data_IF_612016908273
#
_entry.id   IF_612016908273
#
_cell.length_a   1.000
_cell.length_b   1.000
_cell.length_c   1.000
_cell.angle_alpha   90.00
_cell.angle_beta   90.00
_cell.angle_gamma   90.00
#
_symmetry.space_group_name_H-M   'P 1'
#
loop_
_entity.id
_entity.type
_entity.pdbx_description
1 polymer ?
#
# COMPACT_ATOMS: atom_id res chain seq x y z
N UNK A 1 10.05 -21.24 -11.92
CA UNK A 1 10.17 -19.72 -12.00
C UNK A 1 9.19 -19.20 -12.88
N UNK A 2 8.89 -18.16 -12.60
CA UNK A 2 8.04 -17.87 -14.37
C UNK A 2 9.30 -16.85 -15.05
N UNK A 3 8.82 -16.06 -16.27
CA UNK A 3 9.35 -15.46 -17.21
C UNK A 3 9.19 -14.16 -16.62
N UNK A 4 10.27 -13.19 -15.99
CA UNK A 4 11.10 -12.42 -15.39
C UNK A 4 10.04 -11.19 -16.12
N UNK A 5 9.59 -10.54 -17.28
CA UNK A 5 9.09 -9.71 -18.18
C UNK A 5 7.38 -9.87 -18.07
N UNK A 6 6.89 -11.13 -18.41
CA UNK A 6 5.39 -11.42 -18.72
C UNK A 6 4.64 -12.12 -17.62
N UNK A 7 5.27 -13.23 -16.39
CA UNK A 7 4.93 -13.72 -15.48
C UNK A 7 4.60 -15.15 -16.07
N UNK A 8 4.47 -15.75 -17.48
CA UNK A 8 4.25 -16.81 -17.79
C UNK A 8 4.79 -17.53 -17.50
N UNK A 9 4.41 -18.66 -16.87
CA UNK A 9 5.30 -19.89 -16.62
C UNK A 9 5.56 -21.00 -17.24
N UNK A 10 7.24 -21.42 -17.33
CA UNK A 10 7.80 -22.29 -17.44
C UNK A 10 7.43 -24.39 -17.38
N UNK A 11 6.74 -24.72 -18.65
CA UNK A 11 6.44 -26.05 -19.29
C UNK A 11 7.32 -26.55 -19.65
N UNK A 12 6.99 -27.95 -19.76
CA UNK A 12 7.71 -28.78 -20.45
C UNK A 12 7.32 -28.58 -22.48
N UNK A 13 6.67 -27.95 -22.80
CA UNK A 13 6.39 -27.11 -24.19
C UNK A 13 6.77 -25.61 -24.22
N UNK A 14 7.36 -24.82 -22.85
CA UNK A 14 8.16 -23.56 -22.84
C UNK A 14 9.15 -23.38 -21.78
N UNK A 15 10.17 -23.62 -22.75
CA UNK A 15 11.69 -23.91 -22.43
C UNK A 15 11.63 -22.53 -21.95
N UNK A 16 12.82 -22.29 -20.58
CA UNK A 16 13.08 -21.05 -20.06
C UNK A 16 14.38 -20.53 -21.21
N UNK A 17 14.77 -19.46 -21.18
CA UNK A 17 16.26 -18.81 -21.55
C UNK A 17 16.62 -17.53 -20.49
N UNK A 18 17.94 -17.43 -20.40
CA UNK A 18 18.04 -16.70 -19.53
C UNK A 18 19.03 -15.46 -20.50
N UNK A 19 18.81 -14.24 -20.15
CA UNK A 19 19.72 -13.04 -20.40
C UNK A 19 21.13 -12.91 -20.41
N UNK A 20 21.91 -12.80 -21.53
CA UNK A 20 23.13 -12.74 -21.38
C UNK A 20 24.25 -11.73 -20.65
N UNK A 21 22.85 -10.47 -19.97
CA UNK A 21 23.74 -9.67 -19.43
C UNK A 21 23.31 -9.73 -17.99
N UNK A 22 21.66 -9.64 -17.96
CA UNK A 22 21.36 -9.58 -16.24
C UNK A 22 20.68 -10.97 -15.73
N UNK A 23 21.14 -12.31 -16.54
CA UNK A 23 21.18 -13.54 -16.26
C UNK A 23 19.62 -14.33 -15.90
N UNK A 24 18.34 -13.14 -15.53
CA UNK A 24 17.39 -13.41 -15.25
C UNK A 24 16.86 -14.40 -16.51
N UNK A 25 15.82 -15.36 -15.88
CA UNK A 25 15.26 -16.13 -16.91
C UNK A 25 13.19 -15.62 -18.02
N UNK A 26 13.24 -15.77 -18.78
CA UNK A 26 12.60 -15.09 -19.99
C UNK A 26 11.90 -16.45 -20.78
N UNK A 27 10.52 -16.02 -21.30
CA UNK A 27 10.34 -16.90 -22.43
C UNK A 27 10.88 -15.99 -24.00
N UNK A 28 11.12 -17.17 -24.68
CA UNK A 28 11.61 -17.15 -26.01
C UNK A 28 10.92 -15.66 -26.70
N UNK A 29 9.39 -15.51 -26.63
CA UNK A 29 9.31 -14.26 -26.81
C UNK A 29 9.70 -13.09 -26.06
N UNK A 30 9.90 -13.46 -25.05
CA UNK A 30 10.56 -12.19 -23.97
C UNK A 30 12.38 -11.79 -24.33
N UNK A 31 12.95 -12.89 -24.75
CA UNK A 31 13.92 -12.75 -25.11
C UNK A 31 14.21 -12.73 -26.61
N UNK A 32 14.11 -11.75 -26.88
CA UNK A 32 14.20 -11.38 -28.52
C UNK A 32 15.01 -10.93 -28.82
N UNK A 33 15.88 -9.83 -28.53
CA UNK A 33 15.99 -8.38 -28.25
C UNK A 33 18.23 -9.44 -29.07
N UNK A 34 18.64 -8.87 -29.79
CA UNK A 34 20.24 -9.37 -30.15
C UNK A 34 20.74 -7.89 -30.22
N UNK A 35 22.20 -8.30 -29.57
CA UNK A 35 23.03 -7.30 -29.52
C UNK A 35 24.75 -8.04 -29.88
N UNK A 36 25.09 -7.06 -30.85
CA UNK A 36 26.46 -7.75 -31.76
C UNK A 36 27.67 -6.63 -30.62
N UNK A 37 27.96 -7.98 -30.27
CA UNK A 37 29.41 -7.00 -29.50
C UNK A 37 30.92 -7.74 -30.33
N UNK A 38 31.80 -6.03 -30.10
CA UNK A 38 32.96 -6.22 -30.86
C UNK A 38 33.84 -6.66 -30.09
N UNK A 39 34.25 -7.66 -29.04
CA UNK A 39 35.69 -7.71 -28.73
C UNK A 39 36.08 -9.35 -28.92
N UNK A 40 36.99 -9.68 -29.30
CA UNK A 40 38.22 -10.09 -30.44
C UNK A 40 37.25 -11.29 -31.10
N UNK A 41 36.18 -12.17 -31.15
CA UNK A 41 35.19 -12.75 -32.10
C UNK A 41 34.24 -11.97 -32.24
N UNK A 42 33.25 -11.79 -33.33
CA UNK A 42 32.30 -11.33 -33.42
C UNK A 42 31.22 -11.95 -32.58
N UNK A 43 30.39 -12.40 -31.86
CA UNK A 43 29.42 -12.74 -31.16
C UNK A 43 28.24 -12.08 -30.57
N UNK A 44 27.03 -13.05 -30.99
CA UNK A 44 25.37 -12.02 -30.40
C UNK A 44 25.29 -12.57 -29.84
N UNK A 45 24.99 -11.69 -28.82
CA UNK A 45 24.12 -11.60 -26.98
C UNK A 45 22.84 -11.51 -27.59
N UNK A 46 22.45 -12.35 -26.78
CA UNK A 46 20.57 -12.22 -26.50
C UNK A 46 20.10 -11.83 -25.25
N UNK A 47 19.16 -11.26 -25.64
CA UNK A 47 19.00 -9.79 -24.60
C UNK A 47 17.59 -9.57 -23.73
N UNK A 48 17.29 -9.58 -22.84
CA UNK A 48 15.70 -8.72 -22.23
C UNK A 48 16.17 -7.30 -23.02
N UNK A 49 14.41 -6.91 -23.23
CA UNK A 49 14.29 -5.31 -23.99
C UNK A 49 15.11 -4.59 -22.87
N UNK A 50 15.07 -4.97 -21.43
CA UNK A 50 15.85 -3.48 -20.64
C UNK A 50 17.01 -3.65 -21.00
N UNK A 51 17.71 -4.92 -21.02
CA UNK A 51 19.65 -5.09 -20.98
C UNK A 51 19.44 -4.33 -22.56
N UNK A 52 18.74 -4.79 -23.38
CA UNK A 52 19.16 -3.96 -24.80
C UNK A 52 19.10 -2.87 -25.05
N UNK A 53 18.07 -2.17 -23.97
CA UNK A 53 17.79 -0.39 -24.01
C UNK A 53 18.73 0.04 -23.40
N UNK A 54 19.51 -0.31 -22.36
CA UNK A 54 20.71 0.01 -21.68
C UNK A 54 21.95 0.04 -22.31
N UNK A 55 22.09 -1.34 -22.77
CA UNK A 55 23.38 -1.31 -24.13
C UNK A 55 23.43 -0.49 -25.30
N UNK A 56 22.44 -0.30 -26.15
CA UNK A 56 22.01 0.67 -27.12
C UNK A 56 21.39 1.69 -26.76
N UNK A 57 21.43 2.67 -25.81
CA UNK A 57 21.32 3.74 -25.46
C UNK A 57 21.87 3.89 -24.23
N UNK A 58 22.75 3.89 -23.92
CA UNK A 58 23.48 4.34 -22.49
C UNK A 58 23.12 5.73 -21.94
N UNK A 59 23.49 6.74 -22.80
CA UNK A 59 22.84 8.21 -22.37
C UNK A 59 21.45 7.90 -22.21
N UNK A 60 20.33 7.09 -22.60
CA UNK A 60 19.05 7.04 -21.75
C UNK A 60 19.25 6.86 -20.02
N UNK A 61 19.18 7.98 -19.70
CA UNK A 61 19.12 7.77 -18.40
C UNK A 61 17.99 6.64 -17.83
N UNK A 62 18.41 5.61 -17.41
CA UNK A 62 17.28 5.04 -16.64
C UNK A 62 16.54 5.72 -15.37
N UNK A 63 16.08 6.83 -15.87
CA UNK A 63 15.69 7.37 -14.35
C UNK A 63 14.83 6.63 -13.72
N UNK A 64 15.28 6.35 -12.67
CA UNK A 64 14.89 5.10 -11.86
C UNK A 64 13.82 6.08 -10.94
N UNK A 65 13.19 6.27 -11.65
CA UNK A 65 11.48 7.36 -11.44
C UNK A 65 12.68 8.23 -10.42
N UNK A 66 12.96 9.43 -11.01
CA UNK A 66 13.56 10.25 -9.88
C UNK A 66 12.76 10.55 -9.07
N UNK A 67 12.99 10.50 -7.86
CA UNK A 67 12.41 10.60 -6.17
C UNK A 67 11.65 11.59 -6.34
N UNK A 68 11.08 12.60 -7.23
CA UNK A 68 10.45 13.43 -6.98
C UNK A 68 8.79 12.87 -7.04
N UNK A 69 8.02 13.46 -5.79
CA UNK A 69 6.89 13.03 -5.58
C UNK A 69 5.83 12.82 -6.39
N UNK A 70 5.29 11.90 -6.67
CA UNK A 70 4.18 11.90 -7.52
C UNK A 70 3.96 13.09 -7.51
N UNK A 71 3.27 13.85 -9.06
CA UNK A 71 2.68 15.14 -9.00
C UNK A 71 1.82 15.48 -7.87
N UNK A 72 1.01 14.14 -7.86
CA UNK A 72 -0.59 14.05 -6.79
C UNK A 72 0.01 14.35 -5.76
N UNK A 73 0.75 13.77 -5.22
CA UNK A 73 1.79 14.15 -3.48
C UNK A 73 2.37 15.51 -3.73
N UNK A 74 2.56 15.99 -4.56
CA UNK A 74 3.22 17.03 -5.21
C UNK A 74 2.11 18.55 -4.40
N UNK A 75 1.25 18.64 -5.05
CA UNK A 75 -0.17 19.30 -5.38
C UNK A 75 -0.83 19.51 -3.86
N UNK A 76 -0.39 17.70 -3.41
CA UNK A 76 -1.48 17.80 -1.91
C UNK A 76 -0.44 18.60 -1.15
N UNK A 77 0.86 18.58 -1.00
CA UNK A 77 1.94 19.11 0.03
C UNK A 77 1.65 20.85 -0.22
N UNK A 78 1.99 21.48 -1.78
CA UNK A 78 1.01 22.28 -2.03
C UNK A 78 -0.19 23.16 -1.50
N UNK A 79 -1.07 22.39 -1.67
CA UNK A 79 -2.26 23.06 -1.30
C UNK A 79 -2.71 22.93 0.12
N UNK A 80 -2.18 21.88 1.21
CA UNK A 80 -2.09 21.95 2.29
C UNK A 80 -1.27 22.92 2.89
N UNK A 81 -0.42 23.84 2.60
CA UNK A 81 0.68 25.10 3.02
C UNK A 81 0.80 24.57 4.14
N UNK A 82 1.54 23.11 4.19
CA UNK A 82 2.12 23.14 5.55
C UNK A 82 2.97 23.62 6.32
N UNK A 83 3.68 24.96 5.39
CA UNK A 83 5.26 25.71 5.97
C UNK A 83 4.02 27.10 6.14
N UNK A 84 2.55 27.19 6.32
CA UNK A 84 2.32 28.52 6.55
C UNK A 84 0.99 28.87 7.31
N UNK A 85 0.17 28.05 7.52
CA UNK A 85 -0.76 28.05 8.59
C UNK A 85 -0.98 27.26 9.79
N UNK A 86 -0.90 27.47 10.96
CA UNK A 86 -1.46 26.37 11.69
C UNK A 86 -2.93 26.30 11.86
N UNK A 87 -3.58 25.22 11.76
CA UNK A 87 -5.19 24.73 11.75
C UNK A 87 -5.71 25.88 12.91
N UNK A 88 -6.37 26.83 12.34
CA UNK A 88 -7.48 27.10 12.98
C UNK A 88 -8.43 26.30 13.78
N UNK A 89 -7.91 25.70 15.15
CA UNK A 89 -9.18 25.05 15.76
C UNK A 89 -10.33 25.72 16.59
N UNK A 90 -11.24 26.31 16.23
CA UNK A 90 -12.32 26.73 17.21
C UNK A 90 -12.31 25.99 18.67
N UNK A 91 -12.04 26.88 19.57
CA UNK A 91 -11.89 26.13 20.62
C UNK A 91 -13.40 25.83 21.43
N UNK A 92 -13.19 24.06 21.72
CA UNK A 92 -14.51 23.82 22.79
C UNK A 92 -14.37 24.78 23.95
N UNK A 93 -14.96 25.44 24.73
CA UNK A 93 -15.19 25.44 26.32
C UNK A 93 -15.30 24.42 26.93
N UNK A 94 -14.43 23.83 27.55
CA UNK A 94 -14.05 22.88 28.72
C UNK A 94 -13.59 23.53 29.41
N UNK A 95 -14.06 24.52 30.52
CA UNK A 95 -13.78 24.66 31.40
C UNK A 95 -13.76 23.12 32.51
N UNK A 96 -11.61 23.30 32.33
CA UNK A 96 -11.15 22.59 33.96
C UNK A 96 -9.12 22.85 33.22
N UNK A 97 -8.87 23.91 34.27
CA UNK A 97 -7.53 24.13 33.72
C UNK A 97 -6.37 23.17 33.77
N UNK A 98 -5.38 23.18 32.61
CA UNK A 98 -3.95 23.24 32.82
C UNK A 98 -3.76 24.09 32.02
N UNK A 99 -2.64 24.65 32.86
CA UNK A 99 -1.93 25.47 32.23
C UNK A 99 -0.95 25.77 30.67
N UNK A 100 -1.51 26.01 29.69
CA UNK A 100 -1.07 26.13 28.20
C UNK A 100 -0.21 27.02 28.78
N UNK A 101 1.04 26.04 28.42
CA UNK A 101 2.25 27.19 28.19
C UNK A 101 2.57 26.78 26.77
N UNK A 102 1.97 28.13 25.64
CA UNK A 102 1.66 28.16 24.14
C UNK A 102 3.17 28.69 24.24
N UNK A 103 3.78 29.08 23.40
CA UNK A 103 5.16 29.21 22.54
C UNK A 103 6.14 28.60 22.96
N UNK A 104 6.26 27.12 22.50
CA UNK A 104 7.91 26.85 22.35
C UNK A 104 8.39 27.66 20.92
N UNK A 105 9.25 28.17 21.07
CA UNK A 105 9.81 29.39 19.30
C UNK A 105 10.49 27.71 18.51
N UNK A 106 10.26 27.48 17.23
CA UNK A 106 11.18 26.78 16.58
C UNK A 106 12.28 25.95 16.80
N UNK A 107 13.00 27.64 17.64
CA UNK A 107 14.39 27.11 18.59
C UNK A 107 14.49 26.37 19.67
N UNK A 108 13.60 26.61 20.13
CA UNK A 108 13.06 25.68 21.87
C UNK A 108 13.14 25.02 21.43
N UNK A 109 12.34 24.43 20.50
CA UNK A 109 11.88 22.52 19.87
C UNK A 109 13.60 21.81 19.28
N UNK A 110 13.85 22.52 18.21
CA UNK A 110 15.40 22.15 18.06
C UNK A 110 16.41 21.60 18.90
N UNK A 111 16.15 22.84 20.04
CA UNK A 111 16.89 22.89 21.40
C UNK A 111 16.74 21.62 22.16
N UNK A 112 15.34 21.59 22.38
CA UNK A 112 14.87 20.35 23.11
C UNK A 112 15.16 19.25 22.51
N UNK A 113 14.99 18.84 21.20
CA UNK A 113 15.20 17.62 20.39
C UNK A 113 16.76 17.52 19.85
N UNK A 114 18.13 18.58 20.24
CA UNK A 114 19.36 18.18 20.16
C UNK A 114 19.19 17.59 21.99
N UNK A 115 18.71 18.64 22.84
CA UNK A 115 19.22 17.55 24.18
C UNK A 115 18.84 16.39 24.57
N UNK A 116 17.27 16.33 23.70
CA UNK A 116 16.95 14.24 23.90
C UNK A 116 18.17 13.69 23.11
N UNK A 117 18.64 14.23 22.30
CA UNK A 117 20.03 12.87 21.37
C UNK A 117 20.68 13.01 22.02
N UNK A 118 21.39 13.89 23.03
CA UNK A 118 22.34 14.08 23.92
C UNK A 118 22.37 13.31 25.24
N UNK A 119 20.99 13.12 25.91
CA UNK A 119 20.77 12.77 26.77
C UNK A 119 20.38 11.13 26.36
N UNK A 120 20.39 10.48 25.33
CA UNK A 120 20.20 9.16 25.47
C UNK A 120 21.51 8.26 26.29
N UNK A 121 21.24 7.21 26.75
CA UNK A 121 22.13 6.81 27.22
C UNK A 121 22.55 6.13 26.63
N UNK A 122 24.07 5.91 26.09
CA UNK A 122 24.91 5.53 25.34
C UNK A 122 25.01 3.84 25.55
N UNK A 123 24.05 3.47 26.93
CA UNK A 123 24.48 2.19 27.35
C UNK A 123 23.03 0.90 27.64
N UNK A 124 22.02 1.47 26.47
CA UNK A 124 21.06 0.35 26.22
C UNK A 124 20.48 -0.26 25.01
N UNK A 125 21.68 0.03 24.46
CA UNK A 125 21.08 -1.05 22.72
C UNK A 125 22.22 -2.00 23.28
N UNK A 126 21.38 -2.92 23.61
CA UNK A 126 21.74 -4.11 23.47
C UNK A 126 23.52 -4.57 22.56
N UNK A 127 24.45 -5.08 22.84
CA UNK A 127 25.25 -5.57 21.88
C UNK A 127 24.64 -6.17 21.03
N UNK A 128 25.43 -6.73 19.87
CA UNK A 128 25.60 -7.17 18.17
C UNK A 128 25.28 -9.13 19.16
N UNK A 129 25.99 -9.36 20.14
CA UNK A 129 25.95 -10.70 20.56
C UNK A 129 25.23 -10.97 21.64
N UNK A 130 24.37 -10.30 22.74
CA UNK A 130 23.68 -10.34 23.28
C UNK A 130 22.18 -10.58 22.93
N UNK A 131 21.91 -9.37 21.37
CA UNK A 131 21.09 -10.06 20.20
C UNK A 131 20.96 -11.10 19.64
N UNK A 132 21.81 -11.56 19.41
CA UNK A 132 22.36 -13.11 19.06
C UNK A 132 21.90 -14.35 19.93
N UNK A 133 22.30 -13.99 21.43
CA UNK A 133 21.96 -15.23 21.98
C UNK A 133 20.60 -15.23 22.83
N UNK A 134 20.32 -13.49 22.69
CA UNK A 134 18.78 -14.12 22.99
C UNK A 134 17.59 -14.72 21.55
N UNK A 135 18.30 -14.41 20.62
CA UNK A 135 17.73 -14.99 18.92
C UNK A 135 18.09 -16.70 19.13
N UNK A 136 18.87 -17.48 19.89
CA UNK A 136 19.74 -18.82 19.97
C UNK A 136 18.42 -19.09 20.86
N UNK A 137 18.54 -18.42 22.21
CA UNK A 137 17.70 -18.96 23.34
C UNK A 137 16.07 -18.90 22.81
N UNK A 138 15.88 -18.36 21.97
CA UNK A 138 14.24 -18.39 21.44
C UNK A 138 14.59 -19.43 20.25
N UNK A 139 15.14 -19.86 19.40
CA UNK A 139 15.48 -21.02 18.44
C UNK A 139 15.51 -22.53 19.41
N UNK A 140 16.22 -22.43 20.23
CA UNK A 140 16.52 -23.51 21.46
C UNK A 140 15.30 -24.09 22.23
N UNK A 141 14.27 -23.06 22.00
CA UNK A 141 12.49 -23.77 22.30
C UNK A 141 12.03 -24.71 21.37
N UNK A 142 12.71 -26.07 21.38
CA UNK A 142 12.85 -27.39 20.52
C UNK A 142 11.07 -27.10 20.03
N UNK A 143 10.63 -27.32 18.86
CA UNK A 143 9.45 -27.82 18.32
C UNK A 143 9.83 -29.65 18.57
N UNK A 144 9.77 -29.62 20.08
CA UNK A 144 9.70 -30.69 20.33
C UNK A 144 9.57 -31.10 21.89
N UNK A 145 8.04 -30.49 22.48
CA UNK A 145 6.96 -31.50 23.15
C UNK A 145 5.37 -31.18 22.33
N UNK A 146 5.55 -31.62 21.08
CA UNK A 146 4.25 -31.86 20.35
C UNK A 146 4.42 -33.73 19.89
N UNK A 147 4.45 -34.45 20.88
CA UNK A 147 4.30 -36.13 19.94
C UNK A 147 3.78 -35.99 18.82
N UNK A 148 3.68 -37.36 18.06
CA UNK A 148 3.16 -37.96 16.84
C UNK A 148 1.49 -38.41 16.98
N UNK A 149 0.86 -38.07 16.26
CA UNK A 149 -0.36 -38.45 15.97
C UNK A 149 -1.63 -38.50 17.06
N UNK A 150 -2.14 -37.80 17.39
CA UNK A 150 -3.95 -37.77 17.63
C UNK A 150 -4.88 -37.44 16.43
N UNK A 151 -5.03 -38.61 15.56
CA UNK A 151 -6.60 -38.60 14.57
C UNK A 151 -7.61 -37.62 14.93
N UNK A 152 -7.94 -36.76 14.31
CA UNK A 152 -9.03 -36.13 14.58
C UNK A 152 -9.87 -37.11 15.47
N UNK A 153 -10.46 -36.58 16.73
CA UNK A 153 -11.75 -37.41 16.94
C UNK A 153 -12.65 -36.01 16.44
N UNK A 154 -13.87 -37.04 15.36
CA UNK A 154 -15.00 -36.16 15.20
C UNK A 154 -15.79 -35.30 16.69
N UNK A 155 -15.49 -34.42 17.21
CA UNK A 155 -16.60 -33.98 17.89
C UNK A 155 -17.85 -33.04 17.21
N UNK A 156 -18.81 -34.00 18.03
CA UNK A 156 -20.12 -33.86 17.79
C UNK A 156 -20.83 -32.33 17.85
N UNK A 157 -21.51 -31.91 17.04
CA UNK A 157 -21.87 -30.43 16.92
C UNK A 157 -22.86 -29.82 18.15
N UNK A 158 -22.83 -30.24 19.03
CA UNK A 158 -23.91 -30.00 20.82
C UNK A 158 -23.04 -28.99 21.69
N UNK A 159 -21.26 -29.50 21.55
CA UNK A 159 -20.31 -28.69 22.60
C UNK A 159 -20.22 -27.40 21.91
N UNK A 160 -20.48 -26.82 20.53
CA UNK A 160 -19.93 -25.28 19.84
C UNK A 160 -20.71 -24.37 19.95
N UNK A 161 -22.07 -24.99 20.69
CA UNK A 161 -23.63 -24.00 20.30
C UNK A 161 -23.25 -23.52 22.02
N UNK A 162 -22.68 -24.27 23.15
CA UNK A 162 -22.40 -23.73 24.12
C UNK A 162 -21.98 -22.93 24.42
N UNK A 163 -20.37 -22.53 23.76
CA UNK A 163 -19.55 -21.75 23.87
C UNK A 163 -19.54 -20.44 22.72
N UNK A 164 -20.59 -20.64 22.01
CA UNK A 164 -21.00 -19.77 20.83
C UNK A 164 -22.27 -18.69 21.64
N UNK A 165 -23.22 -19.37 22.98
CA UNK A 165 -23.49 -18.45 23.57
C UNK A 165 -23.06 -17.69 24.97
N UNK A 166 -22.14 -18.07 25.49
CA UNK A 166 -21.34 -17.52 26.40
C UNK A 166 -20.42 -16.53 25.49
N UNK A 167 -19.84 -16.20 24.22
CA UNK A 167 -19.43 -15.19 24.00
C UNK A 167 -20.42 -13.59 23.54
N UNK A 168 -21.75 -14.27 23.56
CA UNK A 168 -23.00 -13.44 23.38
C UNK A 168 -23.78 -12.77 24.30
N UNK A 169 -23.01 -13.53 25.74
CA UNK A 169 -23.59 -13.11 27.22
C UNK A 169 -22.46 -12.00 27.31
N UNK A 170 -21.12 -11.84 27.00
CA UNK A 170 -20.42 -10.94 27.45
C UNK A 170 -19.99 -9.97 26.91
N UNK A 171 -20.67 -9.72 25.23
CA UNK A 171 -20.73 -8.44 24.72
C UNK A 171 -22.16 -8.20 23.97
N UNK A 172 -22.42 -7.19 25.53
CA UNK A 172 -24.19 -6.57 25.98
C UNK A 172 -24.61 -5.87 24.18
N UNK A 173 -25.07 -6.87 23.45
CA UNK A 173 -25.78 -6.51 21.88
C UNK A 173 -27.11 -6.30 22.54
N UNK A 174 -27.29 -4.96 22.53
CA UNK A 174 -28.75 -4.66 22.52
C UNK A 174 -28.99 -4.00 20.97
N UNK A 175 -30.26 -5.25 21.10
CA UNK A 175 -30.49 -5.11 19.55
C UNK A 175 -31.55 -3.68 18.81
N UNK A 176 -31.14 -3.08 18.14
CA UNK A 176 -31.37 -1.58 18.03
C UNK A 176 -32.38 -1.77 16.63
N UNK A 177 -33.63 -1.78 16.96
CA UNK A 177 -35.05 -1.86 16.15
C UNK A 177 -34.87 -0.87 14.88
N UNK A 178 -35.15 -1.59 13.91
CA UNK A 178 -35.45 -0.59 12.50
C UNK A 178 -36.23 0.91 12.46
N UNK A 179 -35.08 1.77 13.36
CA UNK A 179 -35.69 3.20 12.73
C UNK A 179 -35.16 3.65 11.80
N UNK A 180 -36.25 3.49 10.35
CA UNK A 180 -36.52 4.56 9.14
C UNK A 180 -35.86 5.57 9.61
N UNK A 181 -34.37 6.45 9.36
CA UNK A 181 -34.13 7.46 9.26
C UNK A 181 -34.05 7.55 7.68
N UNK A 182 -34.76 8.19 7.53
CA UNK A 182 -34.58 9.12 5.98
C UNK A 182 -33.66 9.97 6.02
N UNK A 183 -32.42 9.73 5.56
CA UNK A 183 -30.97 10.49 5.35
C UNK A 183 -31.55 11.49 4.86
N UNK A 184 -31.53 13.01 5.23
CA UNK A 184 -31.39 13.93 4.21
C UNK A 184 -30.14 14.55 3.93
N UNK A 185 -29.83 14.73 2.87
CA UNK A 185 -28.50 14.58 1.91
C UNK A 185 -27.73 16.27 2.82
N UNK A 186 -26.90 15.84 3.29
CA UNK A 186 -25.73 17.05 4.75
C UNK A 186 -25.05 17.15 3.36
N UNK A 187 -25.37 18.55 3.02
CA UNK A 187 -24.48 19.11 2.16
C UNK A 187 -22.57 19.05 2.15
N UNK A 188 -22.11 18.47 2.72
CA UNK A 188 -20.74 18.18 3.45
C UNK A 188 -20.79 16.60 3.32
N UNK A 189 -21.24 15.76 2.41
CA UNK A 189 -20.39 14.34 2.18
C UNK A 189 -19.41 14.32 1.29
N UNK A 190 -18.14 13.99 1.79
CA UNK A 190 -16.93 14.58 1.28
C UNK A 190 -17.02 12.99 0.25
N UNK A 191 -17.30 13.59 -0.64
CA UNK A 191 -17.50 12.87 -1.93
C UNK A 191 -15.98 13.13 -2.37
N UNK A 192 -15.20 12.08 -2.52
CA UNK A 192 -13.79 11.93 -2.57
C UNK A 192 -13.54 11.58 -4.19
N UNK A 193 -12.70 13.16 -4.47
CA UNK A 193 -12.50 13.11 -6.06
C UNK A 193 -12.13 12.32 -7.02
N UNK A 194 -11.58 11.18 -6.20
CA UNK A 194 -10.71 10.28 -6.56
C UNK A 194 -11.06 8.95 -7.10
N UNK A 195 -10.64 7.76 -7.94
CA UNK A 195 -11.26 6.84 -8.38
C UNK A 195 -11.04 5.83 -7.69
N UNK A 196 -11.77 5.47 -7.17
CA UNK A 196 -12.08 4.04 -5.51
C UNK A 196 -11.03 3.37 -6.06
N UNK A 197 -10.66 2.75 -7.29
CA UNK A 197 -9.65 1.32 -7.64
C UNK A 197 -8.16 1.95 -8.09
N UNK A 198 -7.56 3.25 -8.56
CA UNK A 198 -6.43 3.41 -8.47
C UNK A 198 -6.02 4.93 -8.26
N UNK A 199 -6.80 5.52 -7.32
CA UNK A 199 -6.57 7.12 -6.53
C UNK A 199 -6.52 8.00 -7.43
N UNK A 200 -6.17 7.73 -9.09
CA UNK A 200 -6.43 8.96 -9.67
C UNK A 200 -7.64 9.57 -10.23
N UNK A 201 -7.64 11.31 -10.52
CA UNK A 201 -8.70 12.06 -10.48
C UNK A 201 -9.89 11.30 -11.19
N UNK A 202 -11.06 11.03 -10.50
CA UNK A 202 -12.55 10.74 -10.62
C UNK A 202 -12.59 11.58 -11.68
N UNK A 203 -13.24 11.22 -13.05
CA UNK A 203 -14.13 12.06 -13.62
C UNK A 203 -15.10 11.01 -14.33
N UNK A 204 -15.94 10.29 -13.52
CA UNK A 204 -16.94 9.20 -13.96
C UNK A 204 -17.82 8.67 -12.58
N UNK A 205 -18.97 9.12 -12.54
CA UNK A 205 -19.36 8.15 -11.28
C UNK A 205 -20.06 7.13 -12.09
N UNK A 206 -20.70 6.25 -10.94
CA UNK A 206 -21.76 4.91 -11.94
C UNK A 206 -23.23 5.35 -10.37
N UNK A 207 -23.99 5.42 -10.82
CA UNK A 207 -25.17 5.04 -10.40
C UNK A 207 -25.36 4.27 -9.43
N UNK A 208 -25.02 2.71 -10.34
CA UNK A 208 -25.36 1.21 -9.52
C UNK A 208 -24.16 1.28 -8.35
N UNK A 209 -22.96 1.75 -8.31
CA UNK A 209 -21.91 1.05 -7.41
C UNK A 209 -21.77 2.63 -6.30
N UNK A 210 -22.81 3.32 -6.83
CA UNK A 210 -22.11 4.36 -5.90
C UNK A 210 -21.23 5.47 -5.68
N UNK A 211 -19.69 4.86 -6.51
CA UNK A 211 -18.98 4.86 -6.47
C UNK A 211 -18.31 5.94 -7.88
N UNK A 212 -16.69 6.84 -7.57
CA UNK A 212 -15.86 7.36 -8.52
C UNK A 212 -14.85 6.14 -8.89
N UNK A 213 -15.37 7.01 -10.84
CA UNK A 213 -13.86 6.26 -11.06
C UNK A 213 -13.55 7.14 -12.52
N UNK A 214 -11.95 6.84 -12.65
CA UNK A 214 -11.17 7.49 -13.47
C UNK A 214 -12.23 6.99 -15.02
N UNK A 215 -11.79 7.64 -15.82
CA UNK A 215 -11.83 7.58 -17.43
C UNK A 215 -11.39 5.37 -17.64
N UNK A 216 -10.59 4.95 -17.17
CA UNK A 216 -9.51 3.62 -17.43
C UNK A 216 -10.11 3.10 -16.97
N UNK A 217 -10.42 3.77 -15.46
CA UNK A 217 -10.98 2.16 -14.90
C UNK A 217 -12.44 1.96 -14.87
N UNK A 218 -13.17 2.87 -15.28
CA UNK A 218 -14.68 2.94 -15.62
C UNK A 218 -14.68 2.11 -17.20
N UNK A 219 -13.54 1.75 -17.77
CA UNK A 219 -13.55 1.12 -19.52
C UNK A 219 -13.33 -0.24 -18.84
N UNK A 220 -12.52 -0.18 -17.49
CA UNK A 220 -11.75 -1.81 -17.90
C UNK A 220 -12.91 -2.45 -16.74
N UNK A 221 -13.34 -1.44 -15.72
CA UNK A 221 -14.42 -2.48 -14.98
C UNK A 221 -15.89 -2.55 -15.45
N UNK A 222 -16.58 -1.51 -15.54
CA UNK A 222 -17.92 -1.12 -16.35
C UNK A 222 -18.28 -1.56 -18.07
N UNK A 223 -16.89 -2.47 -19.03
CA UNK A 223 -17.38 -2.55 -20.32
C UNK A 223 -18.15 -4.08 -20.49
N UNK A 224 -17.78 -5.10 -19.04
CA UNK A 224 -18.15 -6.13 -19.17
C UNK A 224 -19.52 -6.53 -19.42
N UNK A 225 -20.34 -7.52 -19.71
CA UNK A 225 -21.63 -7.68 -19.54
C UNK A 225 -22.25 -7.97 -18.81
N UNK A 226 -21.61 -7.91 -17.01
CA UNK A 226 -22.09 -7.94 -16.50
C UNK A 226 -22.36 -6.69 -15.71
N UNK A 227 -21.89 -5.47 -15.95
CA UNK A 227 -22.21 -4.13 -15.87
C UNK A 227 -23.09 -3.10 -16.70
N UNK A 228 -23.56 -4.10 -17.68
CA UNK A 228 -24.60 -3.63 -18.64
C UNK A 228 -25.45 -2.63 -18.20
N UNK A 229 -26.03 -3.03 -17.04
CA UNK A 229 -27.27 -2.17 -16.24
C UNK A 229 -26.34 -0.65 -15.59
N UNK A 230 -25.26 -1.02 -15.70
CA UNK A 230 -24.60 0.40 -15.00
C UNK A 230 -24.72 1.70 -15.64
N UNK A 231 -25.58 2.66 -15.17
CA UNK A 231 -25.04 3.67 -15.47
C UNK A 231 -23.55 4.58 -15.08
N UNK A 232 -23.48 5.22 -16.58
CA UNK A 232 -22.21 5.90 -16.01
C UNK A 232 -22.28 7.14 -16.38
N UNK A 233 -22.30 8.21 -15.42
CA UNK A 233 -22.37 9.99 -15.78
C UNK A 233 -21.33 10.79 -15.53
N UNK A 234 -20.67 11.56 -16.44
CA UNK A 234 -19.85 12.45 -15.87
C UNK A 234 -19.71 13.24 -14.46
N UNK A 235 -18.40 12.94 -13.66
CA UNK A 235 -18.21 13.71 -12.10
C UNK A 235 -17.13 15.07 -12.83
N UNK A 236 -18.17 15.95 -12.26
CA UNK A 236 -17.00 17.00 -12.27
C UNK A 236 -16.63 17.09 -10.74
N UNK A 237 -16.07 17.30 -10.18
CA UNK A 237 -15.77 17.44 -8.56
C UNK A 237 -15.88 18.98 -8.25
N UNK A 238 -17.06 19.55 -7.01
CA UNK A 238 -17.52 20.58 -6.82
C UNK A 238 -15.69 21.47 -6.29
N UNK A 239 -15.56 22.41 -6.94
CA UNK A 239 -14.10 22.67 -6.57
C UNK A 239 -14.39 23.45 -5.16
N UNK A 240 -13.90 23.51 -3.81
CA UNK A 240 -13.93 23.92 -2.06
C UNK A 240 -13.77 25.12 -2.51
N UNK A 241 -14.47 26.60 -2.31
CA UNK A 241 -14.26 27.59 -2.45
C UNK A 241 -13.52 27.70 -1.03
N UNK A 242 -11.93 28.53 -1.33
CA UNK A 242 -11.10 28.95 -0.34
C UNK A 242 -11.92 29.93 0.34
N UNK A 243 -12.31 29.96 1.40
CA UNK A 243 -12.66 30.83 2.86
C UNK A 243 -11.21 31.10 3.17
#
# INVERSE_FOLDING_TARGET
>A
MPCFQCGKQFTVLSREHSCDECKRLFCSRCLRYKHKVSTPTVHTMKLCYACYERINNPNRQHHTRDLDPPKILLDRMMRLEINRTPPHVKPINTANGVTSNSNTSQDDLESRTKKLLYDVPTGSIPSFEELESRLHKLMDVKASEVGPSKVFPELSDEEKLTEEAQIDAACGYVDPEPKEKSHEPSEDDDELPWCSICNEDATIRCVQCEDLFCDRCSKKGHSNRQFKNHTLVRYAPKKRAKT
#
